data_IF_491677281944
#
_entry.id   IF_491677281944
#
_cell.length_a   1.000
_cell.length_b   1.000
_cell.length_c   1.000
_cell.angle_alpha   90.00
_cell.angle_beta   90.00
_cell.angle_gamma   90.00
#
_symmetry.space_group_name_H-M   'P 1'
#
loop_
_entity.id
_entity.type
_entity.pdbx_description
1 polymer ?
#
# COMPACT_ATOMS: atom_id res chain seq x y z
N UNK A 1 8.80 -10.63 53.37
CA UNK A 1 7.99 -11.67 52.83
C UNK A 1 7.79 -10.63 51.54
N UNK A 2 8.39 -11.23 49.95
CA UNK A 2 8.68 -10.65 48.88
C UNK A 2 7.10 -11.53 48.62
N UNK A 3 5.69 -10.70 48.65
CA UNK A 3 4.88 -10.85 47.84
C UNK A 3 5.36 -10.56 45.93
N UNK A 4 5.63 -11.66 45.26
CA UNK A 4 5.63 -11.12 43.95
C UNK A 4 4.00 -10.99 43.58
N UNK A 5 3.81 -9.38 43.20
CA UNK A 5 2.71 -9.66 42.50
C UNK A 5 3.29 -10.33 41.05
N UNK A 6 2.22 -11.67 41.07
CA UNK A 6 2.39 -11.87 39.74
C UNK A 6 0.96 -10.74 39.10
N UNK A 7 1.68 -10.42 38.40
CA UNK A 7 1.17 -9.92 36.88
C UNK A 7 -0.28 -10.89 36.54
N UNK A 8 -1.26 -10.88 36.55
CA UNK A 8 -2.27 -11.84 36.56
C UNK A 8 -1.68 -12.46 34.56
N UNK A 9 -1.75 -13.24 34.44
CA UNK A 9 -1.10 -13.79 32.67
C UNK A 9 -2.07 -14.36 32.38
N UNK A 10 -3.29 -13.43 31.39
CA UNK A 10 -4.17 -14.10 30.65
C UNK A 10 -3.40 -13.91 28.94
N UNK A 11 -3.50 -14.92 28.22
CA UNK A 11 -3.30 -14.86 27.12
C UNK A 11 -4.00 -13.50 26.05
N UNK A 12 -3.49 -12.50 25.38
CA UNK A 12 -4.54 -11.84 24.48
C UNK A 12 -5.02 -10.87 25.48
N UNK A 13 -4.64 -10.86 26.84
CA UNK A 13 -4.79 -9.81 27.74
C UNK A 13 -4.08 -8.42 27.71
N UNK A 14 -4.27 -7.44 26.73
CA UNK A 14 -4.16 -6.30 26.76
C UNK A 14 -3.69 -4.88 27.63
N UNK A 15 -5.00 -5.06 28.23
CA UNK A 15 -5.54 -4.20 28.90
C UNK A 15 -5.22 -4.25 30.60
N UNK A 16 -5.07 -5.85 30.91
CA UNK A 16 -5.41 -6.71 31.96
C UNK A 16 -6.26 -6.42 33.24
N UNK A 17 -7.41 -6.17 32.17
CA UNK A 17 -8.97 -6.41 32.96
C UNK A 17 -9.06 -8.30 33.04
N UNK A 18 -8.32 -8.77 33.00
CA UNK A 18 -8.52 -10.48 32.82
C UNK A 18 -9.51 -11.22 32.11
N UNK A 19 -10.28 -10.43 30.82
CA UNK A 19 -10.76 -11.20 30.04
C UNK A 19 -9.69 -11.03 28.71
N UNK A 20 -10.08 -11.60 27.60
CA UNK A 20 -9.70 -11.36 26.14
C UNK A 20 -10.52 -11.27 25.40
N UNK A 21 -10.91 -9.74 24.68
CA UNK A 21 -11.82 -9.61 23.61
C UNK A 21 -11.46 -8.12 22.83
N UNK A 22 -12.56 -7.87 22.47
CA UNK A 22 -12.18 -6.47 20.99
C UNK A 22 -11.42 -5.22 21.75
N UNK A 23 -11.46 -5.25 22.95
CA UNK A 23 -10.81 -3.92 23.29
C UNK A 23 -9.36 -4.29 23.41
N UNK A 24 -9.35 -5.23 23.93
CA UNK A 24 -7.45 -5.98 23.31
C UNK A 24 -7.03 -5.75 22.58
N UNK A 25 -7.49 -6.59 21.57
CA UNK A 25 -7.69 -6.03 19.78
C UNK A 25 -7.10 -4.94 19.51
N UNK A 26 -7.50 -3.94 19.78
CA UNK A 26 -7.76 -2.70 19.32
C UNK A 26 -6.62 -2.05 20.25
N UNK A 27 -6.44 -2.21 21.56
CA UNK A 27 -5.23 -2.08 21.61
C UNK A 27 -3.65 -2.76 20.96
N UNK A 28 -3.62 -4.04 20.74
CA UNK A 28 -2.89 -4.54 20.04
C UNK A 28 -2.46 -3.97 18.57
N UNK A 29 -3.62 -3.23 18.07
CA UNK A 29 -3.70 -2.57 16.64
C UNK A 29 -2.68 -1.16 16.97
N UNK A 30 -3.28 -0.90 17.96
CA UNK A 30 -2.46 0.68 18.24
C UNK A 30 -0.93 0.41 18.39
N UNK A 31 -0.52 -0.75 19.15
CA UNK A 31 0.80 -1.17 19.07
C UNK A 31 1.60 -1.43 17.61
N UNK A 32 0.97 -1.72 16.56
CA UNK A 32 1.13 -2.48 15.83
C UNK A 32 1.63 -1.17 14.49
N UNK A 33 0.47 -0.04 14.99
CA UNK A 33 0.61 1.16 14.41
C UNK A 33 1.52 2.21 15.09
N UNK A 34 1.81 1.59 15.87
CA UNK A 34 3.08 2.59 16.62
C UNK A 34 2.65 3.99 17.36
N UNK A 35 1.37 3.48 17.74
CA UNK A 35 0.61 4.62 18.57
C UNK A 35 1.02 4.37 19.98
N UNK A 36 1.19 3.61 20.33
CA UNK A 36 1.55 3.18 22.10
C UNK A 36 2.63 2.39 21.79
N UNK A 37 3.32 2.12 22.70
CA UNK A 37 4.72 0.90 22.62
C UNK A 37 4.26 0.03 23.92
N UNK A 38 4.10 -1.42 24.33
CA UNK A 38 4.04 -1.93 24.93
C UNK A 38 4.95 -2.44 26.02
N UNK A 39 4.42 -2.22 27.14
CA UNK A 39 5.47 -2.99 28.31
C UNK A 39 5.96 -4.51 27.97
N UNK A 40 7.02 -4.84 28.90
CA UNK A 40 7.33 -5.92 28.63
C UNK A 40 6.12 -6.96 29.21
N UNK A 41 5.25 -6.92 30.27
CA UNK A 41 4.01 -7.90 30.09
C UNK A 41 3.11 -7.61 29.44
N UNK A 42 2.81 -6.35 28.62
CA UNK A 42 1.93 -6.10 28.05
C UNK A 42 2.38 -7.32 26.51
N UNK A 43 3.56 -6.78 25.92
CA UNK A 43 4.05 -7.91 24.89
C UNK A 43 3.92 -9.36 25.21
N UNK A 44 4.55 -9.86 26.44
CA UNK A 44 4.18 -11.16 26.90
C UNK A 44 2.55 -11.81 26.59
N UNK A 45 1.54 -11.00 26.88
CA UNK A 45 0.55 -11.41 26.88
C UNK A 45 -0.41 -11.49 25.15
N UNK A 46 0.27 -10.44 24.74
CA UNK A 46 0.09 -9.76 23.42
C UNK A 46 0.86 -11.11 21.90
N UNK A 47 1.79 -11.34 22.44
CA UNK A 47 2.35 -12.40 21.09
C UNK A 47 1.54 -13.41 21.62
N UNK A 48 1.07 -13.59 21.01
CA UNK A 48 -0.03 -14.99 20.64
C UNK A 48 0.67 -16.30 19.98
N UNK A 49 1.40 -15.65 18.98
CA UNK A 49 2.39 -17.43 18.84
C UNK A 49 3.70 -17.26 19.23
N UNK A 50 3.71 -16.13 19.75
CA UNK A 50 5.34 -16.74 20.73
C UNK A 50 6.91 -16.71 19.65
N UNK A 51 6.10 -15.73 18.31
CA UNK A 51 7.66 -15.42 17.62
C UNK A 51 8.33 -14.05 18.04
N UNK A 52 8.21 -13.20 18.97
CA UNK A 52 8.91 -12.02 19.55
C UNK A 52 8.93 -10.84 19.07
N UNK A 53 7.39 -11.12 18.08
CA UNK A 53 6.80 -9.64 17.23
C UNK A 53 5.71 -9.93 17.63
N UNK A 54 4.82 -8.22 17.29
CA UNK A 54 3.61 -8.26 17.42
C UNK A 54 3.68 -7.49 16.26
N UNK A 55 2.39 -8.55 15.48
CA UNK A 55 1.68 -8.11 14.14
C UNK A 55 0.45 -8.44 14.10
N UNK A 56 0.01 -8.62 12.47
CA UNK A 56 -1.35 -9.02 12.29
C UNK A 56 -1.45 -10.39 12.76
N UNK A 57 -0.13 -11.33 12.70
CA UNK A 57 -0.80 -12.56 13.12
C UNK A 57 -1.37 -12.80 14.73
N UNK A 58 -0.90 -11.97 15.80
CA UNK A 58 -1.30 -11.94 16.50
C UNK A 58 -3.11 -11.59 17.01
N UNK A 59 -2.93 -10.34 15.95
CA UNK A 59 -4.48 -9.80 15.81
C UNK A 59 -5.47 -10.71 14.87
N UNK A 60 -5.05 -11.92 14.21
CA UNK A 60 -5.74 -12.84 13.91
C UNK A 60 -6.03 -14.26 14.82
N UNK A 61 -5.23 -14.04 15.91
CA UNK A 61 -4.93 -15.72 16.91
C UNK A 61 -6.36 -15.06 18.33
N UNK A 62 -5.95 -14.03 18.43
CA UNK A 62 -6.63 -13.16 19.51
C UNK A 62 -7.99 -13.08 19.15
N UNK A 63 -8.87 -12.93 17.95
CA UNK A 63 -10.04 -13.08 16.85
C UNK A 63 -10.42 -14.53 17.04
N UNK A 64 -9.56 -15.42 17.26
CA UNK A 64 -9.96 -16.71 16.85
C UNK A 64 -10.13 -17.41 18.39
N UNK A 65 -9.46 -17.11 19.28
CA UNK A 65 -9.17 -17.24 20.87
C UNK A 65 -10.53 -16.66 21.10
N UNK A 66 -11.40 -15.20 21.23
CA UNK A 66 -12.66 -14.73 21.26
C UNK A 66 -13.88 -15.53 20.45
N UNK A 67 -13.82 -15.81 19.63
CA UNK A 67 -15.14 -16.09 18.31
C UNK A 67 -15.20 -18.02 18.49
N UNK A 68 -14.03 -18.27 18.48
CA UNK A 68 -13.80 -19.84 18.54
C UNK A 68 -13.52 -20.13 17.29
N UNK A 69 -12.14 -19.62 16.74
CA UNK A 69 -11.61 -20.07 15.54
C UNK A 69 -12.54 -20.78 14.33
N UNK A 70 -13.02 -20.29 13.49
CA UNK A 70 -13.61 -21.28 12.44
C UNK A 70 -12.93 -21.31 11.19
N UNK A 71 -11.84 -20.44 11.02
CA UNK A 71 -10.68 -20.93 10.12
C UNK A 71 -9.88 -22.17 10.31
N UNK A 72 -9.82 -23.08 11.01
CA UNK A 72 -9.48 -24.14 11.22
C UNK A 72 -9.56 -25.25 10.83
N UNK A 73 -10.17 -24.96 9.94
CA UNK A 73 -10.77 -25.83 9.07
C UNK A 73 -10.22 -25.97 7.78
N UNK A 74 -10.05 -25.06 7.30
CA UNK A 74 -8.68 -24.98 5.70
C UNK A 74 -7.46 -26.03 6.40
N UNK A 75 -7.38 -26.27 4.94
CA UNK A 75 -5.47 -26.84 5.17
C UNK A 75 -5.10 -25.84 5.18
N UNK A 76 -3.90 -25.56 5.69
CA UNK A 76 -2.60 -24.68 5.37
C UNK A 76 -2.07 -25.07 4.92
N UNK A 77 -1.46 -24.92 3.64
CA UNK A 77 -0.10 -25.01 2.99
C UNK A 77 0.80 -24.54 2.69
N UNK A 78 1.96 -24.75 3.38
CA UNK A 78 2.84 -23.76 3.88
C UNK A 78 3.81 -23.28 2.47
N UNK A 79 3.54 -24.28 1.31
CA UNK A 79 4.09 -23.73 -0.09
C UNK A 79 3.44 -22.45 -0.96
N UNK A 80 2.32 -22.20 -0.41
CA UNK A 80 1.75 -21.31 -0.98
C UNK A 80 2.55 -19.96 -1.16
N UNK A 81 2.05 -18.86 -1.67
CA UNK A 81 2.96 -17.90 -1.70
C UNK A 81 1.85 -16.85 -2.66
N UNK A 82 1.48 -15.95 -1.15
CA UNK A 82 1.04 -14.69 -2.16
C UNK A 82 1.55 -13.60 -2.94
N UNK A 83 1.24 -13.36 -4.11
CA UNK A 83 1.83 -11.99 -4.92
C UNK A 83 1.32 -10.87 -4.55
N UNK A 84 1.42 -9.83 -4.64
CA UNK A 84 1.88 -8.35 -3.88
C UNK A 84 1.78 -7.32 -4.93
N UNK A 85 0.93 -6.41 -5.25
CA UNK A 85 1.60 -5.82 -6.22
C UNK A 85 0.67 -4.09 -5.36
N UNK A 86 1.44 -3.11 -5.44
CA UNK A 86 1.06 -1.71 -5.79
C UNK A 86 0.43 -1.49 -7.45
N UNK A 87 -0.46 -0.93 -7.32
CA UNK A 87 -1.61 -0.41 -8.51
C UNK A 87 -1.63 0.94 -9.03
N UNK A 88 -1.38 1.89 -9.57
CA UNK A 88 -1.73 3.42 -9.95
C UNK A 88 -2.98 2.93 -10.47
N UNK A 89 -3.87 3.80 -9.65
CA UNK A 89 -4.85 4.12 -10.71
C UNK A 89 -5.19 6.12 -10.92
N UNK A 90 -4.08 6.15 -12.16
CA UNK A 90 -4.03 7.31 -12.83
C UNK A 90 -5.05 8.35 -12.56
N UNK A 91 -6.49 7.69 -13.09
CA UNK A 91 -7.66 8.55 -13.33
C UNK A 91 -8.65 9.18 -12.27
N UNK A 92 -8.21 8.13 -11.06
CA UNK A 92 -8.94 8.64 -9.86
C UNK A 92 -8.31 9.10 -8.56
N UNK A 93 -6.60 8.87 -9.11
CA UNK A 93 -5.49 9.79 -8.09
C UNK A 93 -5.67 8.70 -6.90
N UNK A 94 -5.59 7.60 -7.14
CA UNK A 94 -5.21 6.01 -5.95
C UNK A 94 -4.18 4.96 -6.56
N UNK A 95 -3.76 5.06 -5.16
CA UNK A 95 -2.76 3.48 -5.49
C UNK A 95 -4.06 2.24 -5.04
N UNK A 96 -3.87 0.99 -5.91
CA UNK A 96 -4.56 -0.04 -5.05
C UNK A 96 -3.47 -1.43 -4.39
N UNK A 97 -3.53 -1.64 -3.88
CA UNK A 97 -3.11 -2.62 -2.61
C UNK A 97 -3.62 -4.33 -3.47
N UNK A 98 -2.97 -4.62 -4.27
CA UNK A 98 -3.37 -6.05 -4.76
C UNK A 98 -2.95 -7.31 -4.18
N UNK A 99 -3.84 -8.08 -4.18
CA UNK A 99 -3.23 -9.44 -3.47
C UNK A 99 -3.93 -10.55 -4.30
N UNK A 100 -2.70 -11.42 -5.06
CA UNK A 100 -2.97 -12.71 -5.88
C UNK A 100 -2.51 -14.16 -4.72
N UNK A 101 -3.34 -14.09 -4.47
CA UNK A 101 -3.50 -15.37 -3.52
C UNK A 101 -4.79 -16.54 -3.54
N UNK A 102 -4.56 -17.79 -3.61
CA UNK A 102 -5.37 -18.87 -3.12
C UNK A 102 -6.50 -19.31 -2.10
N UNK A 103 -5.62 -19.10 -0.86
CA UNK A 103 -5.97 -19.25 0.55
C UNK A 103 -7.15 -17.97 0.99
N UNK A 104 -7.70 -18.25 2.31
CA UNK A 104 -8.05 -16.91 2.50
C UNK A 104 -7.19 -15.64 3.61
N UNK A 105 -7.32 -14.36 3.32
CA UNK A 105 -6.48 -13.72 3.81
C UNK A 105 -7.44 -13.30 4.88
N UNK A 106 -7.29 -13.16 6.20
CA UNK A 106 -7.78 -12.58 7.15
C UNK A 106 -7.51 -11.37 7.64
N UNK A 107 -5.90 -11.23 7.46
CA UNK A 107 -5.81 -9.86 7.91
C UNK A 107 -4.55 -9.48 7.32
N UNK A 108 -4.06 -8.63 7.44
CA UNK A 108 -2.83 -7.39 6.54
C UNK A 108 -2.10 -6.47 7.19
N UNK A 109 -0.87 -5.83 6.93
CA UNK A 109 -0.19 -4.95 7.26
C UNK A 109 0.91 -4.54 6.30
N UNK A 110 1.23 -3.64 6.31
CA UNK A 110 2.10 -2.74 5.28
C UNK A 110 2.39 -1.41 5.82
N UNK A 111 3.50 -0.67 5.34
CA UNK A 111 3.74 0.55 5.10
C UNK A 111 3.70 0.92 3.69
N UNK A 112 3.66 2.54 3.95
CA UNK A 112 3.35 3.01 2.30
C UNK A 112 4.67 3.86 2.76
N UNK A 113 5.68 4.25 2.27
CA UNK A 113 6.72 4.97 2.28
C UNK A 113 6.49 6.28 0.80
N UNK A 114 6.73 7.91 0.91
CA UNK A 114 6.35 8.81 0.44
C UNK A 114 7.39 9.93 0.71
N UNK A 115 7.21 11.18 -0.23
CA UNK A 115 7.56 12.00 -0.02
C UNK A 115 6.35 13.34 0.50
N UNK A 116 6.26 13.63 1.69
CA UNK A 116 5.03 14.79 1.96
C UNK A 116 5.15 15.74 1.82
N UNK A 117 6.75 16.31 1.14
CA UNK A 117 6.52 17.43 0.16
C UNK A 117 6.16 17.38 -1.42
N UNK A 118 5.61 16.30 -1.88
CA UNK A 118 5.50 15.84 -2.91
C UNK A 118 3.80 15.45 -3.59
N UNK A 119 3.99 14.43 -2.60
CA UNK A 119 2.46 13.72 -2.64
C UNK A 119 1.63 13.82 -1.05
N UNK A 120 0.40 13.77 -0.93
CA UNK A 120 -0.49 13.66 0.23
C UNK A 120 -0.98 12.58 0.06
N UNK A 121 -1.42 11.97 1.12
CA UNK A 121 -2.04 10.56 1.44
C UNK A 121 -3.27 10.63 1.75
N UNK A 122 -4.39 10.07 1.71
CA UNK A 122 -5.67 10.45 2.44
C UNK A 122 -5.83 8.31 2.86
N UNK A 123 -6.85 8.69 3.68
CA UNK A 123 -7.54 7.31 4.98
C UNK A 123 -7.35 6.24 3.46
N UNK A 124 -6.58 5.36 3.95
CA UNK A 124 -7.25 4.30 2.98
C UNK A 124 -8.48 3.64 2.93
N UNK A 125 -9.25 3.04 2.13
CA UNK A 125 -10.48 2.28 2.44
C UNK A 125 -10.49 0.91 1.92
N UNK A 126 -11.19 -0.18 2.40
CA UNK A 126 -11.70 -1.50 1.66
C UNK A 126 -12.01 -1.32 -0.07
N UNK A 127 -11.81 -1.88 -0.84
CA UNK A 127 -11.94 -1.54 -2.27
C UNK A 127 -13.38 -2.63 -2.44
N UNK A 128 -13.89 -3.32 -1.49
CA UNK A 128 -14.95 -3.78 -1.60
C UNK A 128 -15.54 -3.85 0.12
N UNK A 129 -16.34 -3.07 0.09
CA UNK A 129 -16.90 -2.60 1.74
C UNK A 129 -17.53 -4.06 2.49
N UNK A 130 -17.21 -4.21 3.93
CA UNK A 130 -17.49 -5.24 4.44
C UNK A 130 -17.52 -4.59 5.77
N UNK A 131 -18.81 -4.81 6.52
CA UNK A 131 -18.62 -4.65 7.86
C UNK A 131 -17.94 -4.66 8.95
N UNK A 132 -17.78 -6.06 8.90
CA UNK A 132 -17.04 -6.85 9.64
C UNK A 132 -15.30 -6.84 9.82
N UNK A 133 -15.35 -6.20 8.45
CA UNK A 133 -13.94 -5.45 8.20
C UNK A 133 -13.03 -4.70 8.85
N UNK A 134 -12.00 -4.41 10.10
CA UNK A 134 -11.65 -3.19 10.67
C UNK A 134 -10.40 -2.96 9.40
N UNK A 135 -10.24 -1.14 9.37
CA UNK A 135 -9.20 -1.27 8.52
C UNK A 135 -8.63 0.33 9.59
N UNK A 136 -7.46 0.29 10.23
CA UNK A 136 -7.32 1.45 10.64
C UNK A 136 -5.44 1.62 10.11
N UNK A 137 -4.87 3.00 10.27
CA UNK A 137 -4.01 4.06 9.67
C UNK A 137 -3.45 4.59 10.45
N UNK A 138 -2.28 4.84 10.28
CA UNK A 138 -1.43 5.87 11.00
C UNK A 138 -0.38 6.33 10.30
N UNK A 139 -0.22 7.39 10.30
CA UNK A 139 0.85 8.47 9.31
C UNK A 139 1.72 9.00 10.65
N UNK A 140 3.16 8.46 9.84
CA UNK A 140 3.87 9.16 10.98
C UNK A 140 4.35 10.69 9.92
N UNK A 141 4.37 11.71 10.49
CA UNK A 141 4.80 12.91 10.04
C UNK A 141 6.33 13.04 9.22
N UNK A 142 6.49 11.71 8.86
CA UNK A 142 8.34 11.77 8.01
C UNK A 142 7.39 11.20 6.56
N UNK A 143 6.36 11.08 6.15
CA UNK A 143 6.09 10.46 5.18
C UNK A 143 6.08 8.79 5.10
N UNK A 144 5.85 7.94 6.31
CA UNK A 144 5.11 6.77 6.01
C UNK A 144 3.91 6.47 7.08
N UNK A 145 3.44 5.68 6.09
CA UNK A 145 1.64 5.44 5.96
C UNK A 145 1.91 4.03 6.79
N UNK A 146 1.60 3.53 8.10
CA UNK A 146 1.10 2.12 8.41
C UNK A 146 -0.13 1.59 8.37
N UNK A 147 -0.45 0.65 7.36
CA UNK A 147 -1.82 0.42 7.52
C UNK A 147 -2.16 -0.81 7.83
N UNK A 148 -3.31 -1.50 8.18
CA UNK A 148 -3.40 -2.89 8.90
C UNK A 148 -5.09 -2.68 8.99
N UNK A 149 -5.19 -4.00 7.85
CA UNK A 149 -6.20 -4.36 8.04
C UNK A 149 -6.68 -5.86 8.59
N UNK A 150 -7.84 -6.33 9.58
CA UNK A 150 -8.35 -7.08 9.85
C UNK A 150 -9.95 -7.58 10.32
N UNK A 151 -10.21 -9.29 9.56
CA UNK A 151 -11.32 -9.66 10.02
C UNK A 151 -11.84 -9.45 11.27
N UNK A 152 -12.49 -9.29 11.57
CA UNK A 152 -13.13 -9.08 13.23
C UNK A 152 -13.91 -10.47 13.74
N UNK A 153 -14.75 -11.21 12.74
CA UNK A 153 -15.42 -12.27 13.27
C UNK A 153 -14.77 -13.67 12.77
N UNK A 154 -13.47 -13.59 12.25
CA UNK A 154 -12.32 -14.90 11.64
C UNK A 154 -13.23 -15.13 10.83
N UNK A 155 -13.27 -14.17 9.47
CA UNK A 155 -13.74 -14.92 8.30
C UNK A 155 -12.47 -14.50 7.54
N UNK A 156 -12.86 -14.30 6.14
CA UNK A 156 -11.36 -13.46 5.42
C UNK A 156 -12.02 -11.87 4.46
N UNK A 157 -10.97 -10.90 4.22
CA UNK A 157 -11.42 -10.38 3.54
C UNK A 157 -11.34 -10.73 2.25
N UNK A 158 -12.66 -9.75 1.46
CA UNK A 158 -12.33 -10.21 -0.05
C UNK A 158 -12.07 -8.77 -0.50
N UNK A 159 -11.23 -8.51 -1.75
CA UNK A 159 -10.95 -7.87 -2.96
C UNK A 159 -12.08 -8.13 -3.32
N UNK A 160 -12.14 -6.48 -4.55
CA UNK A 160 -12.80 -6.35 -5.76
C UNK A 160 -11.49 -6.39 -6.86
N UNK A 161 -11.80 -7.24 -7.52
CA UNK A 161 -10.79 -7.56 -9.04
C UNK A 161 -9.49 -7.71 -8.38
N UNK A 162 -9.12 -8.08 -6.76
CA UNK A 162 -7.77 -8.32 -6.47
C UNK A 162 -7.19 -7.53 -5.96
N UNK A 163 -7.96 -5.93 -5.82
CA UNK A 163 -7.51 -5.06 -4.97
C UNK A 163 -8.48 -5.01 -3.85
N UNK A 164 -7.54 -4.94 -2.89
CA UNK A 164 -8.30 -5.19 -1.36
C UNK A 164 -8.00 -3.84 -0.47
N UNK A 165 -7.16 -2.74 -0.85
CA UNK A 165 -7.26 -1.44 -0.27
C UNK A 165 -7.02 -0.74 -1.29
N UNK A 166 -7.80 0.64 -1.60
CA UNK A 166 -7.52 1.45 -2.07
C UNK A 166 -7.20 2.76 -1.25
N UNK A 167 -6.13 3.53 -1.94
CA UNK A 167 -5.26 4.55 -0.76
C UNK A 167 -5.65 5.64 -1.85
N UNK A 168 -6.48 6.66 -1.58
CA UNK A 168 -6.76 7.85 -2.41
C UNK A 168 -5.42 9.13 -2.50
N UNK A 169 -4.52 9.56 -3.07
CA UNK A 169 -3.68 10.32 -3.30
C UNK A 169 -3.53 11.55 -3.82
N UNK A 170 -2.61 12.51 -3.56
CA UNK A 170 -2.93 13.56 -4.45
C UNK A 170 -1.19 14.29 -4.64
N UNK A 171 -0.97 14.90 -5.68
CA UNK A 171 0.02 15.37 -5.92
C UNK A 171 0.70 16.76 -6.00
N UNK A 172 1.11 17.22 -4.85
CA UNK A 172 1.24 18.42 -4.70
C UNK A 172 2.50 19.34 -5.33
N UNK A 173 3.37 18.60 -6.11
CA UNK A 173 4.45 18.46 -7.11
C UNK A 173 4.08 19.75 -8.28
N UNK A 174 5.21 20.07 -9.01
CA UNK A 174 5.23 20.52 -10.48
C UNK A 174 4.87 18.98 -11.35
N UNK A 175 3.94 19.80 -12.54
CA UNK A 175 3.54 19.12 -13.21
C UNK A 175 4.75 17.81 -14.07
N UNK A 176 5.80 17.86 -14.12
CA UNK A 176 7.05 17.22 -14.79
C UNK A 176 7.63 16.30 -13.57
N UNK A 177 7.09 16.89 -12.61
CA UNK A 177 7.75 16.07 -11.53
C UNK A 177 7.47 14.85 -11.26
N UNK A 178 7.72 13.81 -10.46
CA UNK A 178 7.51 12.42 -10.59
C UNK A 178 7.67 12.30 -8.57
N UNK A 179 6.76 11.43 -7.88
CA UNK A 179 7.38 10.78 -6.66
C UNK A 179 6.75 9.60 -6.46
N UNK A 180 7.97 8.51 -5.95
CA UNK A 180 7.49 7.44 -5.91
C UNK A 180 6.96 6.98 -4.66
N UNK A 181 6.12 6.26 -4.61
CA UNK A 181 5.30 5.89 -3.35
C UNK A 181 5.77 4.51 -3.18
N UNK A 182 6.96 4.02 -2.11
CA UNK A 182 6.89 2.31 -2.04
C UNK A 182 6.61 1.68 -0.70
N UNK A 183 6.05 0.34 -0.88
CA UNK A 183 5.44 -0.23 -0.07
C UNK A 183 6.43 -1.14 0.75
N UNK A 184 6.84 -1.23 2.07
CA UNK A 184 7.19 -1.54 3.07
C UNK A 184 6.82 -3.09 4.20
N UNK A 185 7.22 -3.77 4.77
CA UNK A 185 6.93 -4.27 5.86
C UNK A 185 5.58 -5.16 5.65
N UNK A 186 5.15 -5.65 4.49
CA UNK A 186 4.22 -6.89 3.89
C UNK A 186 4.10 -7.99 4.75
N UNK A 187 3.03 -8.15 5.55
CA UNK A 187 3.03 -9.12 6.09
C UNK A 187 1.52 -9.76 5.87
N UNK A 188 1.09 -10.70 5.46
CA UNK A 188 -0.31 -11.24 5.19
C UNK A 188 -0.62 -12.37 6.23
N UNK A 189 -1.74 -12.33 7.20
CA UNK A 189 -2.25 -13.40 8.04
C UNK A 189 -3.46 -14.33 7.00
N UNK A 190 -3.08 -15.35 7.06
CA UNK A 190 -3.79 -16.55 6.27
C UNK A 190 -4.87 -17.13 7.21
N UNK A 191 -5.52 -18.68 6.83
CA UNK A 191 -6.59 -19.49 7.15
C UNK A 191 -6.43 -19.51 8.92
N UNK A 192 -5.25 -20.08 9.16
CA UNK A 192 -4.78 -20.72 10.80
C UNK A 192 -4.28 -19.60 11.26
N UNK A 193 -4.17 -18.39 11.00
CA UNK A 193 -3.78 -16.94 11.68
C UNK A 193 -1.85 -16.87 11.52
N UNK A 194 -1.37 -18.13 10.83
CA UNK A 194 0.20 -17.85 10.73
C UNK A 194 0.39 -16.71 9.40
N UNK A 195 1.60 -16.61 9.44
CA UNK A 195 2.22 -15.93 8.29
C UNK A 195 1.79 -16.48 6.84
N UNK A 196 1.43 -15.83 5.85
CA UNK A 196 1.58 -15.88 4.73
C UNK A 196 2.74 -15.90 4.14
N UNK A 197 3.67 -16.54 2.88
CA UNK A 197 4.36 -15.90 2.19
C UNK A 197 4.62 -15.22 1.34
N UNK A 198 4.82 -13.78 1.45
CA UNK A 198 4.65 -13.03 0.55
C UNK A 198 5.82 -12.21 -0.65
N UNK A 199 5.48 -12.44 -2.11
CA UNK A 199 5.98 -11.98 -3.07
C UNK A 199 6.01 -10.38 -3.44
N UNK A 200 6.39 -9.70 -3.02
CA UNK A 200 5.99 -8.31 -3.85
C UNK A 200 6.39 -8.25 -5.07
N UNK A 201 5.87 -8.13 -6.53
CA UNK A 201 5.93 -8.18 -7.66
C UNK A 201 6.39 -6.33 -7.81
N UNK A 202 5.26 -5.66 -7.34
CA UNK A 202 5.06 -3.71 -7.51
C UNK A 202 5.58 -3.60 -6.19
N UNK A 203 6.58 -2.95 -5.95
CA UNK A 203 6.86 -2.26 -4.40
C UNK A 203 6.67 -0.78 -4.11
N UNK A 204 6.84 0.04 -5.62
CA UNK A 204 7.23 1.23 -6.14
C UNK A 204 6.46 1.55 -6.79
N UNK A 205 5.42 2.88 -6.98
CA UNK A 205 4.26 3.22 -8.13
C UNK A 205 5.09 4.88 -7.79
N UNK A 206 4.72 5.34 -9.38
CA UNK A 206 5.05 6.48 -9.19
C UNK A 206 3.81 7.38 -9.54
N UNK A 207 3.82 8.34 -8.22
CA UNK A 207 2.54 9.74 -7.98
C UNK A 207 2.86 10.91 -8.79
N UNK A 208 2.15 11.65 -9.95
CA UNK A 208 2.64 12.19 -10.89
C UNK A 208 1.21 13.28 -11.27
N UNK A 209 1.29 14.49 -11.65
CA UNK A 209 0.09 15.09 -12.90
C UNK A 209 -0.14 14.28 -14.08
N UNK A 210 -1.32 14.25 -14.02
CA UNK A 210 -1.71 13.33 -15.37
C UNK A 210 -2.28 14.79 -16.14
N UNK A 211 -2.29 15.15 -17.25
CA UNK A 211 -3.02 16.08 -18.06
C UNK A 211 -4.75 15.71 -18.29
N UNK A 212 -5.21 16.30 -18.60
CA UNK A 212 -6.69 15.77 -18.73
C UNK A 212 -6.71 15.77 -20.60
N UNK A 213 -5.98 15.97 -21.31
CA UNK A 213 -6.13 16.19 -22.99
C UNK A 213 -4.42 16.25 -23.68
N UNK A 214 -4.82 15.15 -24.96
CA UNK A 214 -3.66 15.39 -25.15
C UNK A 214 -3.07 16.61 -25.89
N UNK A 215 -1.80 16.70 -25.93
CA UNK A 215 -1.16 18.16 -26.42
C UNK A 215 0.19 18.09 -27.14
N UNK A 216 1.04 18.82 -27.92
CA UNK A 216 1.83 19.26 -28.56
C UNK A 216 2.10 20.67 -28.14
N UNK A 217 2.82 21.49 -27.13
CA UNK A 217 3.26 22.27 -26.76
C UNK A 217 4.29 23.06 -27.68
N UNK A 218 4.18 24.22 -28.02
CA UNK A 218 5.06 25.04 -28.54
C UNK A 218 6.45 24.95 -27.97
N UNK A 219 7.46 24.48 -28.47
CA UNK A 219 8.66 24.42 -28.35
C UNK A 219 9.32 25.97 -28.14
N UNK A 220 10.27 25.29 -26.91
CA UNK A 220 11.21 26.42 -25.80
C UNK A 220 12.57 26.51 -25.44
N UNK A 221 13.50 27.20 -25.93
CA UNK A 221 13.17 28.46 -26.63
C UNK A 221 13.22 28.07 -27.83
N UNK A 222 12.38 29.36 -29.15
CA UNK A 222 12.29 28.97 -30.53
C UNK A 222 12.06 30.74 -30.64
N UNK A 223 12.75 31.56 -31.06
CA UNK A 223 13.56 31.40 -32.82
C UNK A 223 15.28 31.50 -32.48
N UNK A 224 16.26 30.77 -32.99
CA UNK A 224 17.81 31.13 -32.85
C UNK A 224 18.50 30.18 -32.00
N UNK A 225 17.67 29.13 -31.07
CA UNK A 225 18.65 28.38 -30.43
C UNK A 225 19.41 27.27 -30.85
N UNK A 226 20.22 26.59 -30.88
CA UNK A 226 20.70 25.23 -30.88
C UNK A 226 20.43 24.18 -30.26
N UNK A 227 19.18 24.37 -29.46
CA UNK A 227 18.77 23.79 -28.83
C UNK A 227 17.42 23.81 -28.33
N UNK A 228 16.31 23.22 -28.45
CA UNK A 228 14.91 23.61 -27.72
C UNK A 228 14.04 22.18 -27.29
N UNK A 229 13.18 22.84 -26.43
CA UNK A 229 12.63 21.49 -25.65
C UNK A 229 11.43 21.45 -26.66
N UNK A 230 10.76 20.26 -26.19
CA UNK A 230 9.29 19.89 -27.12
C UNK A 230 8.95 19.06 -25.99
N UNK A 231 7.70 19.81 -25.69
CA UNK A 231 6.76 19.26 -24.99
C UNK A 231 5.92 18.65 -25.15
N UNK A 232 5.03 17.87 -24.33
CA UNK A 232 4.03 17.21 -25.13
C UNK A 232 3.50 16.13 -23.60
N UNK A 233 2.16 16.36 -24.12
CA UNK A 233 0.91 16.02 -23.13
C UNK A 233 0.21 14.72 -23.19
N UNK A 234 0.25 13.59 -22.40
CA UNK A 234 -0.42 12.20 -22.57
C UNK A 234 -1.29 11.63 -21.69
N UNK A 235 -2.89 11.80 -21.56
CA UNK A 235 -3.43 11.57 -20.54
C UNK A 235 -3.80 10.33 -20.21
N UNK A 236 -3.42 9.60 -21.59
CA UNK A 236 -3.99 8.42 -21.24
C UNK A 236 -2.16 7.11 -21.76
N UNK A 237 -2.02 5.83 -21.63
CA UNK A 237 -1.13 4.88 -21.80
C UNK A 237 -1.35 5.21 -24.19
N UNK A 238 -0.07 5.13 -24.15
CA UNK A 238 -0.39 5.31 -26.02
C UNK A 238 0.95 5.04 -26.53
N UNK A 239 1.09 4.91 -27.47
CA UNK A 239 2.00 4.79 -28.71
C UNK A 239 2.59 6.01 -29.18
N UNK A 240 3.88 7.17 -28.53
CA UNK A 240 3.92 7.84 -29.00
C UNK A 240 5.00 8.09 -30.27
N UNK A 241 4.64 9.18 -31.25
CA UNK A 241 5.93 8.96 -32.49
C UNK A 241 5.68 10.36 -32.54
N UNK A 242 7.22 10.69 -32.14
CA UNK A 242 7.76 12.09 -32.07
C UNK A 242 8.76 12.52 -33.18
N UNK A 243 7.96 13.21 -34.54
CA UNK A 243 9.59 12.96 -35.51
C UNK A 243 9.48 14.76 -36.05
N UNK A 244 10.45 15.00 -36.45
CA UNK A 244 10.81 16.06 -36.94
C UNK A 244 10.81 16.12 -38.58
N UNK A 245 10.39 17.27 -38.89
CA UNK A 245 9.62 17.28 -40.56
C UNK A 245 10.58 18.54 -40.80
N UNK A 246 10.97 18.71 -42.14
CA UNK A 246 11.21 20.18 -42.79
C UNK A 246 10.02 21.09 -43.40
N UNK A 247 10.23 22.00 -43.82
CA UNK A 247 9.68 22.74 -44.26
C UNK A 247 9.23 22.06 -45.70
N UNK A 248 9.84 20.97 -46.21
CA UNK A 248 9.70 20.37 -47.97
C UNK A 248 8.33 18.86 -47.00
N UNK A 249 8.47 18.97 -46.06
CA UNK A 249 7.57 17.53 -45.44
C UNK A 249 8.47 16.65 -45.19
N UNK A 250 9.64 16.67 -45.30
CA UNK A 250 10.52 15.49 -45.57
C UNK A 250 10.98 15.35 -44.01
N UNK A 251 10.88 14.24 -43.15
CA UNK A 251 11.54 13.50 -42.19
C UNK A 251 12.73 13.86 -42.00
N UNK A 252 13.32 14.69 -41.03
CA UNK A 252 14.75 15.20 -40.77
C UNK A 252 14.65 13.48 -39.42
N UNK A 253 14.34 13.83 -38.33
CA UNK A 253 14.55 12.20 -37.66
C UNK A 253 12.75 12.35 -36.45
N UNK A 254 13.04 11.06 -36.00
CA UNK A 254 12.59 10.45 -35.14
C UNK A 254 13.06 10.65 -34.04
N UNK A 255 12.48 11.66 -33.15
CA UNK A 255 12.95 12.08 -31.72
C UNK A 255 12.47 10.83 -30.57
N UNK A 256 11.06 10.10 -30.82
CA UNK A 256 10.59 9.16 -29.83
C UNK A 256 9.94 8.30 -30.79
N UNK A 257 9.68 7.04 -30.49
CA UNK A 257 8.77 6.07 -30.54
C UNK A 257 8.47 4.65 -30.56
N UNK A 258 8.04 5.29 -29.59
CA UNK A 258 7.25 4.01 -27.90
C UNK A 258 6.10 4.09 -27.51
N UNK A 259 5.81 3.05 -26.59
CA UNK A 259 4.76 3.22 -25.95
C UNK A 259 4.74 3.81 -24.71
N UNK A 260 4.10 4.95 -24.24
CA UNK A 260 4.52 5.60 -23.09
C UNK A 260 3.30 5.77 -21.81
N UNK A 261 3.71 5.84 -20.58
CA UNK A 261 2.72 5.85 -19.81
C UNK A 261 2.17 7.57 -19.49
N UNK A 262 0.73 7.63 -19.04
CA UNK A 262 0.28 8.95 -18.71
C UNK A 262 1.74 10.03 -18.11
N UNK A 263 1.06 11.16 -18.91
CA UNK A 263 1.64 12.55 -17.57
C UNK A 263 2.54 13.40 -18.86
N UNK A 264 3.07 14.14 -18.04
CA UNK A 264 3.71 15.62 -19.15
C UNK A 264 5.29 14.72 -19.46
N UNK A 265 5.17 15.19 -20.22
CA UNK A 265 6.66 14.55 -21.42
C UNK A 265 7.52 15.96 -21.72
N UNK A 266 9.17 15.67 -21.70
CA UNK A 266 9.56 16.35 -22.88
C UNK A 266 11.00 15.79 -23.09
N UNK A 267 11.61 16.49 -24.95
CA UNK A 267 12.42 16.03 -25.07
C UNK A 267 13.36 17.00 -25.50
N UNK A 268 14.65 16.95 -25.17
CA UNK A 268 15.45 18.23 -25.84
C UNK A 268 15.65 17.90 -27.67
N UNK A 269 15.80 18.50 -28.51
CA UNK A 269 15.99 18.83 -29.87
C UNK A 269 17.17 19.49 -30.06
N UNK A 270 18.33 19.31 -30.86
CA UNK A 270 19.62 19.81 -30.68
C UNK A 270 19.99 20.18 -32.44
N UNK A 271 19.15 19.69 -33.25
CA UNK A 271 19.58 20.28 -34.46
C UNK A 271 19.85 18.78 -35.28
#
# INVERSE_FOLDING_TARGET
SNVACTVPYTLGDADFDSDCDISDVLVVVDFILEEDFPTEDEFRNVDVNMDEEINIADVIMMIDMIFGGAGRSVEFDASEVAYIDLVPDYAHSRLSFEIEYSGPVRGFEFELEYDPALVEVHSPGLSKFQDHVMVSSKESGTGVLKILAADLQGGAIEGLDRSFITIPVEFIGHQYQVAPVSMEGIKLAGADGSLVNVVARTTTSDVKVIPGEFALQQNFPNPFNPSTEIRYDLPEEGFVNLAIYNMMGQKVRTLRSETMQPGYHSMVWDG
#
